data_IF_943831489243
#
_entry.id   IF_943831489243
#
_cell.length_a   1.000
_cell.length_b   1.000
_cell.length_c   1.000
_cell.angle_alpha   90.00
_cell.angle_beta   90.00
_cell.angle_gamma   90.00
#
_symmetry.space_group_name_H-M   'P 1'
#
loop_
_entity.id
_entity.type
_entity.pdbx_description
1 polymer ?
#
# COMPACT_ATOMS: atom_id res chain seq x y z
N UNK A 1 26.54 -1.35 29.22
CA UNK A 1 26.05 -1.30 28.24
C UNK A 1 26.67 -0.97 26.80
N UNK A 2 26.10 -1.56 25.87
CA UNK A 2 27.00 -1.92 24.44
C UNK A 2 26.73 -0.75 23.83
N UNK A 3 26.97 0.14 23.40
CA UNK A 3 26.68 1.29 21.94
C UNK A 3 25.87 0.37 20.96
N UNK A 4 24.50 0.73 21.01
CA UNK A 4 24.15 0.31 19.83
C UNK A 4 24.87 1.26 18.85
N UNK A 5 25.22 0.67 17.78
CA UNK A 5 25.92 1.37 16.67
C UNK A 5 24.72 1.56 15.30
N UNK A 6 24.44 3.25 15.73
CA UNK A 6 23.43 3.47 14.53
C UNK A 6 24.22 3.19 13.21
N UNK A 7 22.92 2.13 12.66
CA UNK A 7 23.17 2.09 10.96
C UNK A 7 23.54 3.20 10.40
N UNK A 8 24.22 3.42 9.92
CA UNK A 8 24.40 4.20 8.82
C UNK A 8 23.68 4.27 7.57
N UNK A 9 22.59 4.25 7.97
CA UNK A 9 21.48 4.26 6.45
C UNK A 9 21.84 5.23 5.68
N UNK A 10 21.64 5.35 3.86
CA UNK A 10 21.94 6.32 3.39
C UNK A 10 20.89 7.20 2.87
N UNK A 11 21.71 8.25 2.09
CA UNK A 11 21.04 9.36 1.78
C UNK A 11 19.80 9.08 1.36
N UNK A 12 19.23 7.95 0.66
CA UNK A 12 17.91 7.70 -0.12
C UNK A 12 16.76 7.54 1.48
N UNK A 13 17.47 6.68 2.36
CA UNK A 13 16.90 6.57 3.73
C UNK A 13 16.19 7.57 4.52
N UNK A 14 17.58 8.20 4.70
CA UNK A 14 17.61 9.73 5.31
C UNK A 14 16.52 10.49 5.00
N UNK A 15 16.37 10.67 3.35
CA UNK A 15 15.32 11.64 2.88
C UNK A 15 13.48 10.82 2.89
N UNK A 16 13.69 9.23 2.67
CA UNK A 16 12.81 8.81 3.25
C UNK A 16 12.30 8.82 4.50
N UNK A 17 12.99 9.00 5.23
CA UNK A 17 12.27 8.73 7.11
C UNK A 17 12.13 10.22 6.98
N UNK A 18 12.39 11.77 6.51
CA UNK A 18 12.08 12.74 7.11
C UNK A 18 11.04 13.49 5.83
N UNK A 19 10.49 12.02 4.90
CA UNK A 19 9.18 12.24 4.19
C UNK A 19 8.10 11.90 5.33
N UNK A 20 8.24 10.62 5.72
CA UNK A 20 7.21 9.93 6.18
C UNK A 20 7.03 10.95 7.93
N UNK A 21 7.70 11.68 8.75
CA UNK A 21 7.57 12.24 9.07
C UNK A 21 6.87 13.47 9.08
N UNK A 22 6.76 13.91 8.01
CA UNK A 22 5.98 15.08 7.27
C UNK A 22 4.46 14.49 7.39
N UNK A 23 3.15 15.60 8.02
CA UNK A 23 2.17 15.70 7.94
C UNK A 23 1.45 15.11 6.71
N UNK A 24 0.69 14.11 6.11
CA UNK A 24 -0.21 13.81 4.96
C UNK A 24 -0.65 15.18 4.31
N UNK A 25 -1.26 16.23 4.90
CA UNK A 25 -1.13 17.27 4.11
C UNK A 25 -0.01 17.91 3.41
N UNK A 26 1.14 18.01 4.37
CA UNK A 26 2.45 18.68 3.42
C UNK A 26 2.74 17.32 2.53
N UNK A 27 2.62 16.08 2.74
CA UNK A 27 3.00 15.29 1.60
C UNK A 27 2.58 15.36 0.13
N UNK A 28 1.03 15.52 0.43
CA UNK A 28 0.44 16.08 -0.81
C UNK A 28 0.53 17.56 -1.09
N UNK A 29 0.75 18.25 -0.68
CA UNK A 29 0.71 19.63 -1.03
C UNK A 29 2.12 19.97 -1.58
N UNK A 30 3.30 18.74 -1.33
CA UNK A 30 4.17 18.71 -1.87
C UNK A 30 4.80 18.24 -3.04
N UNK A 31 3.89 17.26 -3.17
CA UNK A 31 3.80 16.35 -4.46
C UNK A 31 3.49 17.24 -5.28
N UNK A 32 1.97 17.92 -5.21
CA UNK A 32 1.18 18.66 -6.09
C UNK A 32 2.23 19.70 -6.44
N UNK A 33 2.80 20.53 -5.55
CA UNK A 33 3.92 21.83 -5.68
C UNK A 33 5.08 20.91 -6.51
N UNK A 34 5.68 19.90 -6.42
CA UNK A 34 6.69 19.65 -7.33
C UNK A 34 6.74 19.28 -8.48
N UNK A 35 5.20 18.74 -8.52
CA UNK A 35 4.87 18.04 -10.08
C UNK A 35 4.46 19.52 -10.78
N UNK A 36 4.09 20.57 -10.36
CA UNK A 36 3.91 21.76 -10.92
C UNK A 36 4.45 22.92 -11.11
N UNK A 37 6.05 22.90 -10.59
CA UNK A 37 6.80 23.76 -10.59
C UNK A 37 8.09 23.37 -11.60
N UNK A 38 7.70 24.19 -12.71
CA UNK A 38 9.19 23.94 -14.14
C UNK A 38 10.51 23.62 -13.18
N UNK A 39 10.89 24.36 -12.13
CA UNK A 39 12.05 24.18 -11.37
C UNK A 39 12.19 23.97 -9.87
N UNK A 40 12.16 22.85 -9.82
CA UNK A 40 12.62 22.68 -8.33
C UNK A 40 14.19 22.63 -7.99
N UNK A 41 14.50 23.04 -6.79
CA UNK A 41 15.96 23.35 -6.25
C UNK A 41 16.30 22.82 -5.42
N UNK A 42 17.78 22.65 -5.05
CA UNK A 42 18.29 22.06 -3.76
C UNK A 42 19.52 23.09 -3.27
N UNK A 43 19.85 23.08 -1.98
CA UNK A 43 20.69 24.32 -1.54
C UNK A 43 20.20 25.90 -1.20
N UNK A 44 19.18 25.81 -1.65
CA UNK A 44 18.42 26.80 -0.91
C UNK A 44 16.76 26.62 -0.93
N UNK A 45 16.25 27.96 -0.42
CA UNK A 45 14.45 28.06 -0.09
C UNK A 45 14.43 28.72 -1.79
N UNK A 46 14.42 29.60 -2.28
CA UNK A 46 14.39 30.10 -3.83
C UNK A 46 15.76 30.45 -4.35
N UNK A 47 16.39 30.83 -5.44
CA UNK A 47 16.83 31.01 -6.07
C UNK A 47 17.07 32.16 -7.61
N UNK A 48 17.92 32.79 -7.47
CA UNK A 48 17.45 34.26 -8.71
C UNK A 48 16.83 33.82 -9.91
N UNK A 49 16.67 32.09 -10.19
CA UNK A 49 16.46 32.43 -11.53
C UNK A 49 14.54 31.46 -11.34
N UNK A 50 13.77 32.00 -10.74
CA UNK A 50 12.69 31.60 -9.98
C UNK A 50 12.23 30.43 -9.57
N UNK A 51 13.41 29.57 -9.33
CA UNK A 51 13.43 28.42 -8.54
C UNK A 51 12.71 27.87 -6.74
N UNK A 52 12.54 26.98 -6.82
CA UNK A 52 11.86 26.79 -5.77
C UNK A 52 12.21 25.18 -5.17
N UNK A 53 12.34 25.33 -3.63
CA UNK A 53 12.95 24.29 -2.93
C UNK A 53 10.93 23.26 -2.85
N UNK A 54 11.28 22.22 -2.76
CA UNK A 54 10.14 21.35 -2.32
C UNK A 54 9.09 21.87 -1.15
N UNK A 55 9.54 22.05 -0.13
CA UNK A 55 8.83 22.80 1.42
C UNK A 55 8.35 24.06 0.46
N UNK A 56 9.44 25.06 0.25
CA UNK A 56 8.43 26.49 -0.89
C UNK A 56 7.27 25.62 -1.74
N UNK A 57 7.28 24.75 -2.52
CA UNK A 57 6.39 24.48 -3.44
C UNK A 57 5.11 23.82 -2.57
N UNK A 58 5.35 23.28 -1.77
CA UNK A 58 4.24 22.59 -0.91
C UNK A 58 3.80 23.79 -0.18
N UNK A 59 4.31 24.66 0.54
CA UNK A 59 3.76 26.13 0.96
C UNK A 59 2.89 26.93 0.30
N UNK A 60 3.51 26.86 -0.57
CA UNK A 60 2.73 27.67 -2.04
C UNK A 60 1.30 26.94 -2.33
N UNK A 61 0.96 25.30 -2.16
CA UNK A 61 -0.40 24.63 -2.29
C UNK A 61 -0.86 24.56 -0.81
N UNK A 62 -0.71 25.37 0.44
CA UNK A 62 -1.53 25.74 1.37
C UNK A 62 -1.09 25.19 2.40
N UNK A 63 0.52 23.93 2.36
CA UNK A 63 1.28 23.45 3.90
C UNK A 63 1.81 24.76 4.56
N UNK A 64 1.75 24.79 5.91
CA UNK A 64 1.98 25.34 7.33
C UNK A 64 3.10 24.66 8.10
N UNK A 65 3.92 23.86 7.58
CA UNK A 65 4.93 23.60 8.28
C UNK A 65 6.43 23.43 7.95
N UNK A 66 7.48 24.00 9.41
CA UNK A 66 8.37 24.44 9.42
C UNK A 66 9.69 23.34 9.17
N UNK A 67 9.65 22.12 8.35
CA UNK A 67 10.58 20.71 8.52
C UNK A 67 11.77 21.10 8.65
N UNK A 68 12.44 21.54 8.97
CA UNK A 68 14.18 21.78 8.63
C UNK A 68 14.62 20.72 8.66
N UNK A 69 14.25 18.98 8.62
CA UNK A 69 14.78 17.74 9.28
C UNK A 69 14.72 17.53 7.54
N UNK A 70 13.65 17.73 6.92
CA UNK A 70 13.64 17.20 5.37
C UNK A 70 14.11 18.24 4.62
N UNK A 71 14.03 19.66 4.79
CA UNK A 71 15.34 20.59 4.07
C UNK A 71 16.64 19.78 3.71
N UNK A 72 17.36 19.29 5.45
CA UNK A 72 18.45 19.05 5.56
C UNK A 72 18.68 17.44 4.63
N UNK A 73 17.73 16.72 4.78
CA UNK A 73 17.57 15.24 4.56
C UNK A 73 17.53 15.43 2.70
N UNK A 74 16.79 16.29 2.32
CA UNK A 74 16.38 16.85 0.70
C UNK A 74 17.98 17.19 0.24
N UNK A 75 18.98 18.27 0.76
CA UNK A 75 19.99 18.75 0.51
C UNK A 75 21.31 18.00 0.38
N UNK A 76 21.27 17.09 1.78
CA UNK A 76 21.83 16.04 1.56
C UNK A 76 21.92 15.14 0.49
N UNK A 77 20.69 14.48 0.12
CA UNK A 77 20.26 13.56 -1.19
C UNK A 77 21.18 14.00 -2.18
N UNK A 78 20.32 15.15 -2.59
CA UNK A 78 20.69 15.43 -3.55
C UNK A 78 22.66 16.26 -3.41
N UNK A 79 23.26 16.11 -2.26
CA UNK A 79 24.35 16.69 -2.80
C UNK A 79 24.63 17.84 -2.87
N UNK A 80 23.92 18.20 -2.25
CA UNK A 80 23.83 20.31 -2.48
C UNK A 80 24.72 20.99 -1.89
N UNK A 81 26.11 21.53 -2.80
CA UNK A 81 26.88 22.73 -1.94
C UNK A 81 26.45 23.88 -1.46
N UNK A 82 27.50 24.78 -1.55
CA UNK A 82 27.11 25.75 -0.72
C UNK A 82 25.93 27.02 -1.82
N UNK A 83 25.93 26.87 -2.69
CA UNK A 83 25.08 27.91 -4.10
C UNK A 83 23.48 26.65 -4.23
N UNK A 84 22.30 27.17 -4.71
CA UNK A 84 21.05 26.27 -5.36
C UNK A 84 22.06 26.23 -6.38
N UNK A 85 20.79 24.75 -6.90
CA UNK A 85 21.24 23.99 -7.90
C UNK A 85 19.47 23.39 -8.72
N UNK A 86 19.22 23.74 -9.70
CA UNK A 86 18.18 22.50 -10.37
C UNK A 86 18.30 21.37 -9.74
N UNK A 87 17.48 20.97 -9.27
CA UNK A 87 17.31 18.97 -9.01
C UNK A 87 17.18 18.71 -10.51
N UNK A 88 17.94 17.45 -10.38
CA UNK A 88 17.47 16.60 -11.18
C UNK A 88 16.41 15.73 -11.66
N UNK A 89 16.03 15.06 -12.78
CA UNK A 89 14.84 14.67 -13.33
C UNK A 89 15.06 13.14 -12.41
N UNK A 90 16.30 12.40 -11.83
CA UNK A 90 16.46 11.49 -11.39
C UNK A 90 15.91 11.42 -9.77
N UNK A 91 16.45 13.07 -9.40
CA UNK A 91 16.00 12.92 -7.96
C UNK A 91 14.86 13.33 -7.52
N UNK A 92 14.25 14.34 -8.39
CA UNK A 92 12.47 14.75 -8.36
C UNK A 92 11.67 13.19 -8.34
N UNK A 93 11.99 12.59 -9.48
CA UNK A 93 11.46 11.27 -9.44
C UNK A 93 11.67 10.17 -8.39
N UNK A 94 12.82 10.23 -7.86
CA UNK A 94 12.93 9.70 -6.68
C UNK A 94 11.76 10.48 -5.02
N UNK A 95 11.93 11.96 -5.10
CA UNK A 95 10.90 12.60 -4.27
C UNK A 95 9.83 12.12 -4.35
N UNK A 96 9.12 11.99 -5.71
CA UNK A 96 7.85 12.14 -6.35
C UNK A 96 7.41 10.48 -5.87
N UNK A 97 8.25 9.22 -6.21
CA UNK A 97 8.01 8.05 -5.98
C UNK A 97 8.02 7.78 -4.16
N UNK A 98 8.98 8.52 -3.96
CA UNK A 98 8.99 8.34 -1.93
C UNK A 98 7.66 9.35 -1.19
N UNK A 99 7.21 10.24 -1.91
CA UNK A 99 5.80 10.76 -1.56
C UNK A 99 4.91 9.82 -1.64
N UNK A 100 4.88 9.86 -2.98
CA UNK A 100 3.74 8.37 -3.60
C UNK A 100 3.65 7.03 -2.09
N UNK A 101 4.75 6.41 -2.01
CA UNK A 101 5.06 5.49 -1.66
C UNK A 101 4.41 5.76 0.29
N UNK A 102 4.33 7.10 0.68
CA UNK A 102 4.48 7.50 1.91
C UNK A 102 2.47 7.41 1.87
N UNK A 103 2.43 8.19 1.26
CA UNK A 103 0.94 8.69 1.16
C UNK A 103 0.25 7.40 0.94
N UNK A 104 0.28 5.84 -0.05
CA UNK A 104 -0.10 4.81 -0.22
C UNK A 104 -0.14 4.29 0.55
N UNK A 105 0.83 4.08 1.96
CA UNK A 105 0.73 3.35 2.82
C UNK A 105 0.51 3.70 3.92
N UNK A 106 -0.33 5.02 4.39
CA UNK A 106 -1.33 6.13 5.16
C UNK A 106 -2.55 5.29 4.77
N UNK A 107 -2.76 5.31 3.68
CA UNK A 107 -3.89 4.75 3.21
C UNK A 107 -4.57 3.43 3.36
N UNK A 108 -3.28 2.55 3.16
CA UNK A 108 -3.49 1.37 3.61
C UNK A 108 -3.35 1.19 4.70
N UNK A 109 -2.19 1.68 6.34
CA UNK A 109 -2.97 1.51 7.01
C UNK A 109 -4.56 1.88 8.01
N UNK A 110 -5.02 2.99 7.19
CA UNK A 110 -6.18 3.57 7.81
C UNK A 110 -7.26 2.68 7.22
N UNK A 111 -7.18 1.87 6.23
CA UNK A 111 -8.36 0.96 5.22
C UNK A 111 -7.96 -0.67 6.40
N UNK A 112 -7.05 -0.37 6.69
CA UNK A 112 -6.88 -1.92 7.70
C UNK A 112 -7.31 -1.80 9.06
N UNK A 113 -7.08 -0.54 9.69
CA UNK A 113 -8.16 -0.09 11.04
C UNK A 113 -9.68 -0.44 10.53
N UNK A 114 -9.88 0.50 9.38
CA UNK A 114 -11.29 0.89 9.11
C UNK A 114 -11.97 -1.06 8.84
N UNK A 115 -11.20 -1.78 8.34
CA UNK A 115 -11.69 -3.66 8.20
C UNK A 115 -11.15 -4.16 9.69
N UNK A 116 -10.54 -3.79 10.55
CA UNK A 116 -10.40 -4.63 11.53
C UNK A 116 -11.58 -4.15 12.80
N UNK A 117 -12.12 -2.98 12.59
CA UNK A 117 -13.04 -2.19 13.17
C UNK A 117 -14.36 -2.80 13.13
N UNK A 118 -14.63 -2.73 11.92
CA UNK A 118 -15.86 -3.28 11.03
C UNK A 118 -16.64 -4.97 11.38
N UNK A 119 -15.16 -5.53 11.23
CA UNK A 119 -15.13 -6.94 11.73
C UNK A 119 -15.34 -7.57 13.22
N UNK A 120 -14.92 -6.00 14.25
CA UNK A 120 -15.12 -5.96 15.34
C UNK A 120 -16.52 -5.83 15.87
N UNK A 121 -17.18 -5.17 14.90
CA UNK A 121 -18.36 -4.96 14.86
C UNK A 121 -19.72 -6.10 14.63
N UNK A 122 -19.21 -6.75 13.45
CA UNK A 122 -19.95 -7.60 12.57
C UNK A 122 -19.79 -8.82 13.71
N UNK A 123 -18.54 -9.52 14.38
CA UNK A 123 -18.72 -10.14 15.23
C UNK A 123 -19.37 -9.97 16.46
N UNK A 124 -19.22 -8.33 17.47
CA UNK A 124 -20.27 -8.27 18.71
C UNK A 124 -21.91 -7.85 18.08
N UNK A 125 -21.81 -8.34 17.14
CA UNK A 125 -23.41 -8.08 16.37
C UNK A 125 -23.87 -9.61 16.40
N UNK A 126 -22.85 -10.64 15.33
CA UNK A 126 -23.34 -11.62 15.48
C UNK A 126 -23.72 -12.41 17.63
N UNK A 127 -22.72 -11.68 18.24
CA UNK A 127 -22.93 -12.76 19.52
C UNK A 127 -23.84 -12.03 20.27
N UNK A 128 -25.07 -10.94 20.05
CA UNK A 128 -25.76 -10.17 20.51
C UNK A 128 -27.03 -11.01 19.72
N UNK A 129 -26.90 -11.62 18.32
CA UNK A 129 -27.71 -12.21 17.89
C UNK A 129 -27.97 -13.50 18.04
N UNK A 130 -26.81 -13.98 18.41
CA UNK A 130 -26.61 -15.53 19.06
C UNK A 130 -27.43 -15.86 20.49
N UNK A 131 -29.11 -16.44 20.00
CA UNK A 131 -29.87 -16.36 21.09
C UNK A 131 -29.58 -17.18 22.37
N UNK A 132 -29.80 -16.49 23.12
CA UNK A 132 -29.12 -16.93 24.49
C UNK A 132 -29.85 -18.32 25.40
N UNK A 133 -30.90 -18.84 24.76
CA UNK A 133 -31.68 -20.35 24.68
C UNK A 133 -30.65 -21.06 24.00
N UNK A 134 -29.51 -20.83 22.71
CA UNK A 134 -28.81 -22.03 22.49
C UNK A 134 -29.85 -22.38 21.05
N UNK A 135 -30.68 -22.07 20.76
CA UNK A 135 -31.43 -22.82 19.62
C UNK A 135 -31.08 -22.09 18.54
N UNK A 136 -30.32 -22.77 17.70
CA UNK A 136 -29.98 -22.67 16.52
C UNK A 136 -31.26 -23.00 15.57
N UNK A 137 -32.06 -22.30 15.32
CA UNK A 137 -33.07 -22.86 14.61
C UNK A 137 -32.41 -22.96 12.91
N UNK A 138 -31.91 -24.01 12.49
CA UNK A 138 -31.03 -24.02 11.11
C UNK A 138 -32.68 -24.18 11.06
N UNK A 139 -33.09 -23.19 9.79
CA UNK A 139 -34.02 -22.95 9.05
C UNK A 139 -33.65 -23.81 7.79
N UNK A 140 -34.00 -25.16 7.57
CA UNK A 140 -33.39 -26.35 6.10
C UNK A 140 -34.11 -24.85 5.24
N UNK A 141 -32.72 -24.45 3.89
CA UNK A 141 -33.52 -24.10 2.89
C UNK A 141 -33.79 -25.35 2.16
N UNK A 142 -35.10 -25.24 2.36
CA UNK A 142 -35.51 -26.74 1.13
C UNK A 142 -34.84 -26.60 -0.77
N UNK A 143 -33.98 -27.19 -0.57
CA UNK A 143 -33.58 -27.05 -1.88
C UNK A 143 -34.73 -27.93 -2.67
N UNK A 144 -35.20 -27.42 -2.81
CA UNK A 144 -37.02 -27.80 -4.15
C UNK A 144 -36.37 -28.55 -5.03
N UNK A 145 -36.39 -30.34 -4.53
CA UNK A 145 -36.35 -31.27 -4.96
C UNK A 145 -36.96 -31.65 -6.73
N UNK A 146 -36.85 -30.96 -7.56
CA UNK A 146 -37.74 -30.65 -8.70
C UNK A 146 -36.57 -31.35 -10.19
N UNK A 147 -35.87 -32.08 -9.69
CA UNK A 147 -35.26 -32.95 -10.58
C UNK A 147 -35.63 -34.30 -10.59
N UNK A 148 -36.85 -34.64 -11.72
CA UNK A 148 -37.32 -36.26 -11.65
C UNK A 148 -36.84 -36.84 -11.95
N UNK A 149 -36.39 -38.08 -11.36
CA UNK A 149 -35.44 -39.16 -11.66
C UNK A 149 -36.38 -39.68 -12.97
N UNK A 150 -35.58 -39.83 -14.05
CA UNK A 150 -36.51 -40.81 -15.57
C UNK A 150 -35.99 -41.78 -15.37
N UNK A 151 -36.79 -42.76 -15.54
CA UNK A 151 -36.45 -44.65 -14.72
C UNK A 151 -35.97 -45.43 -15.95
N UNK A 152 -34.72 -45.77 -15.78
CA UNK A 152 -34.29 -46.29 -16.96
C UNK A 152 -34.81 -47.97 -17.63
N UNK A 153 -34.54 -47.45 -18.92
CA UNK A 153 -34.86 -48.86 -19.83
C UNK A 153 -33.31 -49.57 -19.85
N UNK A 154 -34.41 -50.81 -19.86
CA UNK A 154 -32.91 -51.84 -19.57
C UNK A 154 -33.17 -53.11 -20.73
N UNK A 155 -32.09 -52.86 -21.38
CA UNK A 155 -31.43 -54.66 -22.11
C UNK A 155 -30.27 -54.34 -22.71
N UNK A 156 -29.27 -55.54 -23.24
CA UNK A 156 -29.19 -56.89 -21.95
C UNK A 156 -27.49 -57.03 -23.24
N UNK A 157 -26.93 -57.82 -22.58
CA UNK A 157 -25.65 -58.24 -22.94
C UNK A 157 -24.94 -57.45 -24.58
N UNK A 158 -23.26 -57.58 -24.74
CA UNK A 158 -22.60 -58.79 -24.39
C UNK A 158 -21.14 -58.08 -24.72
N UNK A 159 -19.94 -59.19 -24.49
CA UNK A 159 -19.57 -60.40 -23.78
C UNK A 159 -18.07 -60.22 -23.45
N UNK A 160 -17.60 -61.25 -23.00
CA UNK A 160 -16.55 -61.85 -22.59
C UNK A 160 -14.98 -60.80 -22.82
N UNK A 161 -13.95 -61.33 -21.70
CA UNK A 161 -12.69 -61.54 -21.56
C UNK A 161 -11.75 -60.47 -21.32
N UNK A 162 -10.49 -60.30 -20.92
CA UNK A 162 -9.37 -61.38 -20.69
C UNK A 162 -8.20 -60.39 -20.81
N UNK A 163 -7.14 -60.77 -19.21
CA UNK A 163 -6.14 -60.27 -19.75
C UNK A 163 -5.52 -59.06 -19.16
N UNK A 164 -4.93 -57.91 -18.75
CA UNK A 164 -3.49 -59.31 -18.53
C UNK A 164 -2.85 -57.39 -18.39
N UNK A 165 -1.88 -57.75 -16.74
CA UNK A 165 -0.64 -57.20 -16.63
C UNK A 165 0.08 -55.93 -17.18
N UNK A 166 0.77 -54.96 -16.73
CA UNK A 166 2.41 -54.34 -17.25
C UNK A 166 2.10 -53.51 -17.79
N UNK A 167 2.91 -52.13 -18.63
CA UNK A 167 4.09 -52.09 -17.10
C UNK A 167 4.33 -50.20 -17.89
N UNK A 168 5.67 -49.99 -17.15
CA UNK A 168 6.16 -48.97 -17.16
C UNK A 168 6.48 -47.58 -17.39
N UNK A 169 6.63 -46.94 -17.03
CA UNK A 169 7.23 -44.94 -17.72
C UNK A 169 8.23 -45.18 -18.12
N UNK A 170 8.04 -44.39 -18.93
CA UNK A 170 9.46 -43.89 -19.73
C UNK A 170 8.79 -42.20 -20.37
N UNK A 171 10.33 -41.46 -19.86
CA UNK A 171 9.99 -40.11 -19.72
C UNK A 171 11.07 -39.25 -19.02
#
# INVERSE_FOLDING_TARGET
>A
MPKRAHIRTGPVDDLRRAIDCLPTSTRRAMLEGVQANARIIAGAYVDGHGGVCPMLAAHRRGARTNFLSFARAWDRFARAGRRARSATERELGILVRQLQSSLLGEEQCDLGRALAEHRQLVWRRQRAQADPTGTIRAARLRVSSSLRPVRAHRSVAAACGAGGETSQASG
#
